data_IF_435460879378
#
_entry.id   IF_435460879378
#
_cell.length_a   1.000
_cell.length_b   1.000
_cell.length_c   1.000
_cell.angle_alpha   90.00
_cell.angle_beta   90.00
_cell.angle_gamma   90.00
#
_symmetry.space_group_name_H-M   'P 1'
#
loop_
_entity.id
_entity.type
_entity.pdbx_description
1 polymer ?
#
# COMPACT_ATOMS: atom_id res chain seq x y z
N UNK A 1 4.21 -21.83 5.21
CA UNK A 1 5.23 -21.01 4.13
C UNK A 1 4.90 -19.70 4.96
N UNK A 2 5.69 -19.16 6.15
CA UNK A 2 5.42 -17.80 6.84
C UNK A 2 6.25 -16.36 5.82
N UNK A 3 6.70 -16.66 4.84
CA UNK A 3 7.51 -15.23 3.94
C UNK A 3 7.62 -15.70 2.74
N UNK A 4 7.27 -15.11 1.63
CA UNK A 4 7.70 -15.20 0.54
C UNK A 4 9.15 -13.74 0.05
N UNK A 5 9.90 -14.21 -0.67
CA UNK A 5 11.24 -13.26 -1.02
C UNK A 5 11.33 -13.21 -2.38
N UNK A 6 11.05 -12.22 -3.62
CA UNK A 6 11.53 -12.34 -4.87
C UNK A 6 12.30 -10.93 -5.03
N UNK A 7 13.80 -11.20 -5.50
CA UNK A 7 14.58 -9.99 -5.95
C UNK A 7 15.06 -10.02 -7.59
N UNK A 8 15.10 -9.02 -8.37
CA UNK A 8 15.32 -9.11 -9.27
C UNK A 8 15.84 -10.49 -10.22
N UNK A 9 13.79 -10.58 -10.48
CA UNK A 9 13.85 -12.03 -10.64
C UNK A 9 12.20 -11.79 -11.68
N UNK A 10 12.49 -12.39 -12.75
CA UNK A 10 11.68 -12.76 -14.04
C UNK A 10 10.67 -14.39 -13.76
N UNK A 11 10.06 -14.35 -12.69
CA UNK A 11 9.86 -15.82 -12.79
C UNK A 11 8.19 -15.91 -13.00
N UNK A 12 7.49 -15.24 -13.73
CA UNK A 12 6.12 -14.95 -14.07
C UNK A 12 5.20 -14.15 -13.11
N UNK A 13 3.99 -14.14 -12.39
CA UNK A 13 2.99 -12.96 -11.92
C UNK A 13 2.98 -14.26 -10.58
N UNK A 14 3.05 -13.25 -9.46
CA UNK A 14 2.28 -13.63 -8.15
C UNK A 14 1.49 -13.37 -8.20
N UNK A 15 0.48 -13.60 -8.36
CA UNK A 15 -0.93 -13.42 -7.99
C UNK A 15 -1.58 -13.50 -6.47
N UNK A 16 -1.83 -12.11 -5.94
CA UNK A 16 -2.23 -12.48 -4.35
C UNK A 16 -3.15 -13.69 -4.06
N UNK A 17 -4.64 -13.88 -5.10
CA UNK A 17 -5.30 -14.55 -4.84
C UNK A 17 -4.70 -15.87 -4.54
N UNK A 18 -3.80 -16.27 -5.38
CA UNK A 18 -3.07 -18.06 -5.00
C UNK A 18 -1.88 -17.81 -4.13
N UNK A 19 -1.70 -16.90 -3.58
CA UNK A 19 -0.88 -16.83 -2.03
C UNK A 19 -1.02 -17.70 -0.77
N UNK A 20 -0.66 -18.53 -0.25
CA UNK A 20 -0.96 -19.10 1.09
C UNK A 20 -1.20 -18.27 1.85
N UNK A 21 -2.82 -17.90 2.28
CA UNK A 21 -3.34 -17.24 3.45
C UNK A 21 -2.35 -16.83 4.99
N UNK A 22 -1.77 -18.07 5.33
CA UNK A 22 -0.56 -17.87 6.17
C UNK A 22 0.60 -16.92 5.69
N UNK A 23 1.02 -16.89 4.73
CA UNK A 23 2.15 -16.07 4.46
C UNK A 23 2.39 -14.29 5.46
N UNK A 24 3.13 -14.39 6.31
CA UNK A 24 3.53 -13.09 7.14
C UNK A 24 3.99 -11.80 6.78
N UNK A 25 4.83 -12.37 5.80
CA UNK A 25 6.22 -11.60 4.94
C UNK A 25 6.02 -11.55 3.45
N UNK A 26 5.32 -11.01 2.58
CA UNK A 26 5.41 -10.91 1.30
C UNK A 26 6.31 -9.75 0.52
N UNK A 27 7.67 -10.13 -0.17
CA UNK A 27 8.25 -9.13 -0.54
C UNK A 27 8.39 -9.41 -2.14
N UNK A 28 8.39 -8.83 -2.75
CA UNK A 28 8.23 -9.24 -4.53
C UNK A 28 8.59 -8.02 -4.65
N UNK A 29 10.24 -7.10 -5.16
CA UNK A 29 10.43 -6.50 -5.66
C UNK A 29 11.28 -6.12 -6.76
N UNK A 30 11.29 -5.21 -7.67
CA UNK A 30 11.89 -5.73 -8.83
C UNK A 30 12.22 -6.62 -9.57
N UNK A 31 10.96 -7.10 -9.99
CA UNK A 31 10.25 -8.35 -10.29
C UNK A 31 9.56 -8.58 -11.68
N UNK A 32 9.41 -7.55 -12.49
CA UNK A 32 8.53 -7.02 -13.88
C UNK A 32 7.34 -7.72 -13.76
N UNK A 33 6.55 -8.05 -12.23
CA UNK A 33 5.02 -8.54 -12.23
C UNK A 33 3.92 -7.29 -12.84
N UNK A 34 3.07 -7.77 -13.45
CA UNK A 34 2.23 -7.47 -14.55
C UNK A 34 0.81 -7.80 -14.18
N UNK A 35 0.02 -7.95 -13.01
CA UNK A 35 -0.99 -8.13 -12.97
C UNK A 35 -1.89 -7.13 -12.03
N UNK A 36 -3.23 -7.54 -12.52
CA UNK A 36 -4.26 -6.76 -11.63
C UNK A 36 -4.34 -6.40 -10.41
N UNK A 37 -3.99 -5.66 -9.19
CA UNK A 37 -3.84 -5.47 -7.63
C UNK A 37 -5.19 -5.43 -7.34
N UNK A 38 -5.86 -6.31 -6.63
CA UNK A 38 -6.86 -6.58 -5.85
C UNK A 38 -6.46 -6.78 -4.11
N UNK A 39 -6.40 -5.71 -3.56
CA UNK A 39 -6.34 -6.21 -1.73
C UNK A 39 -7.00 -6.57 -1.20
N UNK A 40 -8.29 -7.16 -1.44
CA UNK A 40 -9.02 -8.27 -0.87
C UNK A 40 -8.36 -9.75 -0.78
N UNK A 41 -7.20 -9.78 -1.78
CA UNK A 41 -6.69 -10.88 -1.87
C UNK A 41 -5.26 -11.33 -1.05
N UNK A 42 -4.54 -10.30 -0.29
CA UNK A 42 -3.00 -10.16 0.07
C UNK A 42 -3.71 -11.39 1.42
N UNK A 43 -2.28 -12.34 1.18
CA UNK A 43 -2.78 -13.45 2.82
C UNK A 43 -3.08 -12.70 4.17
N UNK A 44 -3.77 -12.77 4.80
CA UNK A 44 -4.93 -12.52 5.96
C UNK A 44 -3.76 -12.46 7.14
N UNK A 45 -2.94 -13.31 7.01
CA UNK A 45 -1.49 -12.79 8.13
C UNK A 45 -0.26 -12.17 7.80
N UNK A 46 -0.67 -11.45 6.91
CA UNK A 46 0.46 -10.44 6.39
C UNK A 46 0.70 -9.31 7.65
N UNK A 47 1.95 -9.27 7.72
CA UNK A 47 2.51 -8.02 8.62
C UNK A 47 3.16 -6.84 7.65
N UNK A 48 3.80 -7.63 6.48
CA UNK A 48 4.72 -6.84 5.81
C UNK A 48 4.42 -6.96 4.51
N UNK A 49 4.10 -6.21 3.87
CA UNK A 49 4.05 -6.65 2.01
C UNK A 49 4.97 -5.19 1.22
N UNK A 50 5.58 -5.78 0.72
CA UNK A 50 6.25 -5.01 -0.27
C UNK A 50 6.16 -5.67 -1.74
N UNK A 51 5.47 -4.53 -2.14
CA UNK A 51 5.59 -4.75 -3.63
C UNK A 51 6.13 -4.29 -4.74
N UNK A 52 7.29 -2.93 -3.75
CA UNK A 52 7.48 -2.00 -4.93
C UNK A 52 8.50 -2.24 -6.31
N UNK A 53 8.31 -1.65 -7.13
CA UNK A 53 9.15 -1.37 -8.51
C UNK A 53 8.43 -2.39 -9.22
N UNK A 54 7.77 -2.80 -9.24
CA UNK A 54 6.93 -3.68 -10.94
C UNK A 54 6.53 -2.67 -11.75
N UNK A 55 5.50 -3.31 -12.52
CA UNK A 55 4.39 -3.14 -13.53
C UNK A 55 3.40 -3.44 -12.82
N UNK A 56 2.55 -3.61 -11.49
CA UNK A 56 1.56 -4.38 -10.90
C UNK A 56 0.27 -2.80 -11.46
N UNK A 57 -0.68 -2.82 -11.76
CA UNK A 57 -1.91 -2.28 -12.38
C UNK A 57 -2.83 -2.53 -11.39
N UNK A 58 -3.95 -1.75 -11.92
CA UNK A 58 -5.44 -1.85 -10.92
C UNK A 58 -5.95 -0.80 -9.67
N UNK A 59 -6.25 -0.82 -8.90
CA UNK A 59 -6.79 0.39 -7.98
C UNK A 59 -6.50 -0.39 -6.47
N UNK A 60 -6.20 0.62 -5.42
CA UNK A 60 -5.81 -0.03 -4.23
C UNK A 60 -6.94 0.52 -3.46
N UNK A 61 -7.77 -0.83 -3.02
CA UNK A 61 -8.52 -0.60 -1.45
C UNK A 61 -7.85 -0.70 -0.37
N UNK A 62 -7.40 0.36 0.24
CA UNK A 62 -6.78 0.28 1.71
C UNK A 62 -7.74 -0.35 2.58
N UNK A 63 -8.98 -0.31 2.89
CA UNK A 63 -9.60 -0.75 3.66
C UNK A 63 -10.09 -2.29 3.90
N UNK A 64 -9.88 -2.95 2.53
CA UNK A 64 -9.12 -4.37 2.36
C UNK A 64 -7.76 -5.19 3.30
N UNK A 65 -7.02 -4.16 3.49
CA UNK A 65 -5.59 -4.76 3.95
C UNK A 65 -6.06 -6.16 5.13
N UNK A 66 -4.92 -6.35 5.09
CA UNK A 66 -4.86 -7.15 6.91
C UNK A 66 -4.83 -6.88 7.63
N UNK A 67 -5.74 -7.03 9.13
CA UNK A 67 -5.68 -6.26 10.19
C UNK A 67 -4.55 -6.07 10.83
N UNK A 68 -3.28 -7.18 10.88
CA UNK A 68 -2.18 -7.11 11.25
C UNK A 68 -0.93 -6.21 10.53
N UNK A 69 -1.17 -5.72 9.26
CA UNK A 69 -0.38 -5.16 8.51
C UNK A 69 0.28 -3.92 9.36
N UNK A 70 1.40 -4.16 9.25
CA UNK A 70 2.07 -3.07 9.76
C UNK A 70 2.89 -1.72 8.39
N UNK A 71 3.25 -2.47 7.55
CA UNK A 71 3.91 -1.83 6.16
C UNK A 71 3.48 -2.27 5.20
N UNK A 72 3.00 -1.08 4.44
CA UNK A 72 2.71 -1.24 2.89
C UNK A 72 3.35 -0.64 2.24
N UNK A 73 4.02 -1.40 1.07
CA UNK A 73 5.21 -1.14 0.17
C UNK A 73 4.48 -1.33 -1.41
N UNK A 74 3.98 -0.18 -1.90
CA UNK A 74 3.28 -0.10 -3.55
C UNK A 74 4.12 0.93 -3.97
N UNK A 75 4.90 0.74 -3.53
CA UNK A 75 5.93 1.79 -4.90
C UNK A 75 6.29 1.83 -5.95
N UNK A 76 6.29 2.52 -6.90
CA UNK A 76 6.89 2.46 -8.87
C UNK A 76 6.07 1.01 -9.10
N UNK A 77 4.90 1.54 -9.15
CA UNK A 77 4.18 0.90 -9.88
C UNK A 77 3.06 1.14 -10.97
N UNK A 78 2.66 0.78 -11.57
CA UNK A 78 0.87 1.53 -12.53
C UNK A 78 0.12 1.57 -11.71
N UNK A 79 -0.18 1.50 -10.51
CA UNK A 79 -1.25 1.15 -10.13
C UNK A 79 -2.50 2.71 -9.83
N UNK A 80 -3.51 3.00 -10.11
CA UNK A 80 -4.06 3.61 -10.15
C UNK A 80 -5.63 3.74 -9.38
N UNK A 81 -6.73 4.66 -9.80
CA UNK A 81 -8.00 4.78 -8.96
C UNK A 81 -7.66 6.07 -8.10
N UNK A 82 -9.03 5.64 -6.98
CA UNK A 82 -8.86 6.69 -5.92
C UNK A 82 -8.67 5.36 -4.38
N UNK A 83 -7.65 6.57 -3.62
CA UNK A 83 -7.24 6.36 -2.49
C UNK A 83 -8.22 6.72 -1.61
N UNK A 84 -8.91 5.58 -0.29
CA UNK A 84 -9.59 6.09 0.34
C UNK A 84 -9.04 5.65 1.36
N UNK A 85 -8.42 6.52 2.31
CA UNK A 85 -8.00 6.52 4.18
C UNK A 85 -8.91 6.12 5.11
N UNK A 86 -9.65 5.58 5.17
CA UNK A 86 -11.18 5.50 5.82
C UNK A 86 -10.65 3.44 6.06
N UNK A 87 -11.19 4.03 8.04
CA UNK A 87 -10.72 2.17 8.13
C UNK A 87 -9.65 1.67 7.86
N UNK A 88 -8.65 2.21 7.95
CA UNK A 88 -7.06 1.95 7.68
C UNK A 88 -6.94 0.53 9.66
N UNK A 89 -5.77 -0.39 9.13
CA UNK A 89 -5.62 -1.69 10.00
C UNK A 89 -5.00 -0.61 11.09
N UNK A 90 -5.83 -1.02 12.52
CA UNK A 90 -4.63 -0.31 13.45
C UNK A 90 -3.62 -0.54 13.95
N UNK A 91 -2.87 -1.63 13.40
CA UNK A 91 -1.07 -1.72 13.21
C UNK A 91 -0.53 -1.38 12.24
N UNK A 92 -1.22 -0.47 11.16
CA UNK A 92 -0.05 -0.30 9.64
C UNK A 92 0.45 1.26 10.64
N UNK A 93 1.48 1.42 10.58
CA UNK A 93 2.58 2.16 10.81
C UNK A 93 3.29 3.01 9.46
N UNK A 94 3.10 2.45 8.72
CA UNK A 94 3.72 3.28 6.88
C UNK A 94 2.69 2.43 5.74
N UNK A 95 2.72 3.40 4.77
CA UNK A 95 2.07 3.01 3.64
C UNK A 95 3.56 4.09 2.29
N UNK A 96 3.68 3.76 1.77
CA UNK A 96 3.99 3.89 0.15
C UNK A 96 3.97 3.68 -1.07
N UNK A 97 3.07 4.91 -1.82
CA UNK A 97 2.51 4.64 -2.65
C UNK A 97 2.73 5.79 -3.74
N UNK A 98 4.19 6.57 -3.53
CA UNK A 98 4.68 7.31 -4.17
C UNK A 98 5.25 6.37 -6.18
N UNK A 99 5.32 7.20 -7.11
CA UNK A 99 5.55 6.67 -8.30
C UNK A 99 4.40 6.05 -8.98
N UNK A 100 3.02 6.19 -8.75
CA UNK A 100 1.95 5.29 -8.91
C UNK A 100 1.08 6.16 -10.12
N UNK A 101 0.41 6.13 -10.66
CA UNK A 101 -0.83 6.94 -11.72
C UNK A 101 -2.01 6.69 -10.78
N UNK A 102 -2.11 7.15 -9.67
CA UNK A 102 -3.39 7.74 -9.13
C UNK A 102 -3.39 8.94 -9.41
N UNK A 103 -4.78 9.51 -10.08
CA UNK A 103 -5.42 10.54 -10.65
C UNK A 103 -6.21 11.28 -9.48
N UNK A 104 -6.32 10.93 -8.58
CA UNK A 104 -7.31 11.59 -7.14
C UNK A 104 -5.97 13.40 -6.95
N UNK A 105 -6.74 14.21 -7.31
CA UNK A 105 -6.21 15.12 -6.26
C UNK A 105 -6.48 15.84 -5.12
N UNK A 106 -7.50 15.16 -4.22
CA UNK A 106 -7.21 15.25 -2.80
C UNK A 106 -7.68 14.04 -2.21
N UNK A 107 -7.07 13.81 -0.84
CA UNK A 107 -7.20 12.67 -0.34
C UNK A 107 -8.07 13.20 1.16
N UNK A 108 -9.21 12.67 1.64
CA UNK A 108 -8.62 12.65 3.00
C UNK A 108 -8.21 11.58 4.30
N UNK A 109 -8.39 12.02 5.09
CA UNK A 109 -7.21 11.63 6.03
C UNK A 109 -7.48 11.62 7.79
N UNK A 110 -8.95 11.61 7.89
CA UNK A 110 -9.74 12.10 9.19
C UNK A 110 -9.38 11.08 10.32
N UNK A 111 -9.65 9.89 9.61
CA UNK A 111 -9.32 8.61 10.36
C UNK A 111 -8.28 7.76 10.19
N UNK A 112 -7.51 7.95 10.39
CA UNK A 112 -5.79 7.77 10.21
C UNK A 112 -6.47 6.63 11.52
N UNK A 113 -5.25 5.42 11.49
CA UNK A 113 -4.88 4.90 13.06
C UNK A 113 -3.54 5.25 13.76
N UNK A 114 -4.08 5.13 15.07
CA UNK A 114 -3.36 6.05 16.23
C UNK A 114 -1.42 5.65 15.42
N UNK A 115 -1.32 4.04 15.30
CA UNK A 115 0.33 4.27 15.18
C UNK A 115 0.47 4.49 13.49
N UNK A 116 -0.49 4.83 12.65
CA UNK A 116 0.42 5.55 11.45
C UNK A 116 1.14 6.58 11.45
N UNK A 117 2.74 6.58 11.16
CA UNK A 117 3.06 7.66 11.39
C UNK A 117 3.67 8.34 9.92
N UNK A 118 3.56 7.39 8.48
CA UNK A 118 4.20 7.80 7.12
C UNK A 118 3.00 7.49 6.17
N UNK A 119 2.67 8.33 5.39
CA UNK A 119 2.28 7.92 4.05
C UNK A 119 2.61 8.86 2.96
N UNK A 120 3.13 8.25 1.99
CA UNK A 120 4.34 8.46 1.11
C UNK A 120 3.72 8.77 -0.27
N UNK A 121 3.16 9.75 -0.70
CA UNK A 121 2.31 9.91 -1.84
C UNK A 121 3.33 11.01 -2.81
N UNK A 122 4.51 11.52 -2.46
CA UNK A 122 5.12 12.31 -3.78
C UNK A 122 4.81 11.56 -5.21
N UNK A 123 5.16 12.55 -5.65
CA UNK A 123 4.98 11.77 -7.40
C UNK A 123 3.49 10.92 -7.86
N UNK A 124 2.82 10.84 -7.46
CA UNK A 124 1.54 10.58 -7.77
C UNK A 124 0.39 11.92 -8.20
N UNK A 125 -0.87 12.04 -8.03
CA UNK A 125 -1.57 12.64 -9.14
C UNK A 125 -2.39 13.70 -7.98
N UNK A 126 -1.60 13.07 -7.10
CA UNK A 126 -2.58 13.65 -4.99
C UNK A 126 -1.88 15.40 -5.14
N UNK A 127 -2.66 15.90 -4.61
CA UNK A 127 -2.54 17.15 -4.90
C UNK A 127 -2.50 18.07 -3.17
N UNK A 128 -3.84 17.44 -2.92
CA UNK A 128 -4.39 18.08 -1.88
C UNK A 128 -4.50 17.33 -1.08
N UNK A 129 -4.55 17.36 0.54
CA UNK A 129 -4.91 16.39 1.50
C UNK A 129 -5.37 17.47 2.48
N UNK A 130 -6.96 16.72 3.17
CA UNK A 130 -7.74 17.65 3.87
C UNK A 130 -7.64 16.91 5.41
N UNK A 131 -7.32 17.07 6.26
CA UNK A 131 -7.67 16.70 7.43
C UNK A 131 -9.43 17.05 7.90
N UNK A 132 -10.14 15.38 8.47
CA UNK A 132 -11.47 15.82 9.09
C UNK A 132 -11.81 16.74 9.72
N UNK A 133 -10.82 16.57 10.94
CA UNK A 133 -10.99 17.11 12.32
C UNK A 133 -9.41 16.84 12.74
N UNK A 134 -8.94 17.93 14.02
CA UNK A 134 -7.64 18.53 14.20
C UNK A 134 -6.51 17.39 13.99
N UNK A 135 -5.31 18.65 13.21
CA UNK A 135 -4.28 17.71 13.18
C UNK A 135 -3.68 17.73 14.61
N UNK A 136 -3.28 16.27 14.29
CA UNK A 136 -1.87 16.10 15.57
C UNK A 136 -0.49 15.98 14.93
N UNK A 137 -0.57 17.62 15.27
CA UNK A 137 0.89 17.90 15.36
C UNK A 137 1.92 17.52 15.52
N UNK A 138 3.24 16.49 14.94
CA UNK A 138 3.74 16.05 15.36
C UNK A 138 4.08 14.17 14.68
N UNK A 139 3.03 13.86 15.14
CA UNK A 139 3.20 12.25 15.13
C UNK A 139 3.16 11.27 13.42
N UNK A 140 1.98 12.04 12.55
CA UNK A 140 2.03 11.96 10.82
C UNK A 140 2.75 12.66 9.93
N UNK A 141 3.57 12.14 9.36
CA UNK A 141 4.07 12.83 8.35
C UNK A 141 3.17 12.45 6.56
N UNK A 142 2.54 13.33 6.37
CA UNK A 142 2.44 13.32 4.89
C UNK A 142 3.16 14.48 3.97
N UNK A 143 3.99 13.22 3.02
CA UNK A 143 5.14 13.74 2.02
C UNK A 143 4.70 13.74 0.86
N UNK A 144 4.09 14.83 0.19
CA UNK A 144 3.68 15.49 -1.20
C UNK A 144 4.82 16.71 -1.82
N UNK A 145 4.95 16.20 -3.20
CA UNK A 145 5.53 17.12 -3.78
C UNK A 145 4.57 18.00 -5.24
#
# INVERSE_FOLDING_TARGET
>A
MKSIYVFLQHVGNFRTEYLPQSVRSLFIVYSQQTFALETLYFPRAATNINLSENRICGSVNLQHLPQKLGVLNLRDNRLSGQLSFFDLPKSLTTIYLQQNKFRQSTVYYGTLPYALRQVILTETGVREAIPILEERKGVFQLTRR
#
